data_IF_077510082102
#
_entry.id   IF_077510082102
#
_cell.length_a   1.000
_cell.length_b   1.000
_cell.length_c   1.000
_cell.angle_alpha   90.00
_cell.angle_beta   90.00
_cell.angle_gamma   90.00
#
_symmetry.space_group_name_H-M   'P 1'
#
loop_
_entity.id
_entity.type
_entity.pdbx_description
1 polymer ?
#
# COMPACT_ATOMS: atom_id res chain seq x y z
N UNK A 1 -9.51 -18.91 12.28
CA UNK A 1 -8.43 -18.64 12.96
C UNK A 1 -7.52 -17.19 13.47
N UNK A 2 -7.61 -16.93 14.48
CA UNK A 2 -7.14 -15.93 14.84
C UNK A 2 -5.87 -16.03 15.02
N UNK A 3 -5.21 -14.43 14.84
CA UNK A 3 -3.63 -14.62 14.37
C UNK A 3 -3.28 -14.51 16.16
N UNK A 4 -2.20 -15.27 16.74
CA UNK A 4 -1.57 -14.61 18.45
C UNK A 4 -0.10 -14.31 18.03
N UNK A 5 0.76 -14.31 17.05
CA UNK A 5 1.73 -14.30 16.90
C UNK A 5 2.53 -13.26 16.27
N UNK A 6 3.51 -12.98 15.78
CA UNK A 6 4.37 -11.93 14.68
C UNK A 6 4.58 -12.54 13.66
N UNK A 7 5.07 -14.17 14.21
CA UNK A 7 5.41 -15.02 13.00
C UNK A 7 4.10 -15.45 12.14
N UNK A 8 2.76 -15.76 13.17
CA UNK A 8 1.62 -16.32 12.28
C UNK A 8 0.70 -15.04 11.06
N UNK A 9 1.37 -13.70 11.82
CA UNK A 9 0.86 -12.55 11.01
C UNK A 9 1.54 -12.98 9.61
N UNK A 10 3.38 -12.65 10.04
CA UNK A 10 3.98 -12.64 8.57
C UNK A 10 3.73 -13.68 7.34
N UNK A 11 3.30 -14.94 8.32
CA UNK A 11 2.90 -16.45 7.17
C UNK A 11 1.73 -15.35 6.69
N UNK A 12 0.88 -15.30 7.59
CA UNK A 12 -0.92 -14.55 6.96
C UNK A 12 -0.55 -13.53 5.66
N UNK A 13 0.42 -12.73 6.26
CA UNK A 13 0.68 -11.50 5.14
C UNK A 13 1.60 -12.23 3.99
N UNK A 14 2.30 -13.16 3.88
CA UNK A 14 3.37 -13.56 2.82
C UNK A 14 2.78 -15.45 1.73
N UNK A 15 1.56 -15.73 2.92
CA UNK A 15 1.47 -17.01 2.16
C UNK A 15 0.79 -16.59 0.51
N UNK A 16 1.09 -17.53 -0.42
CA UNK A 16 1.01 -16.86 -2.26
C UNK A 16 -0.48 -18.10 -2.54
N UNK A 17 -1.65 -17.54 -3.08
CA UNK A 17 -2.55 -17.94 -3.83
C UNK A 17 -1.74 -18.79 -4.80
N UNK A 18 -2.97 -19.68 -5.49
CA UNK A 18 -2.28 -20.27 -6.82
C UNK A 18 -2.39 -19.09 -8.17
N UNK A 19 -2.89 -18.06 -7.96
CA UNK A 19 -2.65 -17.14 -8.77
C UNK A 19 -1.61 -16.22 -8.61
N UNK A 20 -1.11 -15.94 -8.03
CA UNK A 20 0.22 -15.24 -7.27
C UNK A 20 1.33 -16.30 -7.76
N UNK A 21 1.30 -17.68 -7.73
CA UNK A 21 1.96 -18.82 -7.93
C UNK A 21 2.38 -19.05 -9.57
N UNK A 22 0.98 -19.16 -10.37
CA UNK A 22 0.74 -18.72 -11.90
C UNK A 22 1.95 -17.33 -12.36
N UNK A 23 1.84 -16.11 -11.69
CA UNK A 23 2.41 -15.35 -11.94
C UNK A 23 3.27 -15.00 -11.98
N UNK A 24 4.37 -15.61 -11.01
CA UNK A 24 5.34 -15.32 -10.97
C UNK A 24 6.00 -16.74 -11.89
N UNK A 25 5.48 -17.88 -12.17
CA UNK A 25 5.65 -18.33 -13.40
C UNK A 25 5.55 -18.15 -14.97
N UNK A 26 5.27 -17.26 -15.21
CA UNK A 26 4.73 -16.59 -16.15
C UNK A 26 5.63 -15.41 -16.33
N UNK A 27 6.09 -14.67 -15.21
CA UNK A 27 7.13 -13.51 -15.49
C UNK A 27 8.09 -13.42 -15.83
N UNK A 28 8.54 -12.87 -16.44
CA UNK A 28 10.15 -13.34 -16.84
C UNK A 28 11.00 -12.34 -16.12
N UNK A 29 12.15 -13.00 -15.93
CA UNK A 29 13.53 -12.07 -15.28
C UNK A 29 13.33 -11.58 -14.03
N UNK A 30 14.38 -11.09 -13.20
CA UNK A 30 14.37 -10.65 -11.62
C UNK A 30 13.66 -9.57 -11.85
N UNK A 31 13.61 -8.81 -10.18
CA UNK A 31 12.88 -8.32 -9.44
C UNK A 31 13.68 -7.58 -8.73
N UNK A 32 13.39 -6.28 -9.40
CA UNK A 32 13.58 -5.04 -7.99
C UNK A 32 12.44 -4.35 -7.74
N UNK A 33 12.79 -4.07 -5.80
CA UNK A 33 11.72 -3.37 -5.67
C UNK A 33 11.95 -2.26 -4.78
N UNK A 34 11.94 -1.05 -5.00
CA UNK A 34 12.70 0.30 -4.23
C UNK A 34 11.57 0.32 -3.52
N UNK A 35 12.50 0.92 -1.98
CA UNK A 35 11.41 1.65 -1.09
C UNK A 35 10.81 0.13 -0.19
N UNK A 36 11.87 -0.65 0.04
CA UNK A 36 11.13 -2.50 1.12
C UNK A 36 10.94 -1.62 2.25
N UNK A 37 11.86 -1.08 2.99
CA UNK A 37 11.64 -0.77 4.45
C UNK A 37 10.66 0.21 4.74
N UNK A 38 9.57 0.54 4.22
CA UNK A 38 8.36 0.91 4.26
C UNK A 38 7.47 -0.48 4.71
N UNK A 39 6.25 -0.21 5.77
CA UNK A 39 5.26 -0.95 5.73
C UNK A 39 4.69 -2.29 5.33
N UNK A 40 4.76 -2.09 3.93
CA UNK A 40 4.23 -3.14 3.32
C UNK A 40 5.39 -4.05 2.35
N UNK A 41 6.51 -3.32 2.21
CA UNK A 41 7.30 -3.86 1.41
C UNK A 41 8.40 -5.48 2.03
N UNK A 42 8.56 -5.71 3.30
CA UNK A 42 8.66 -6.62 3.82
C UNK A 42 7.92 -7.70 3.50
N UNK A 43 6.54 -7.73 3.99
CA UNK A 43 5.57 -8.19 3.62
C UNK A 43 5.16 -8.83 1.84
N UNK A 44 5.46 -7.71 1.41
CA UNK A 44 5.54 -7.87 -0.55
C UNK A 44 6.68 -8.98 -1.07
N UNK A 45 7.93 -8.39 -0.50
CA UNK A 45 9.73 -9.57 -1.37
C UNK A 45 9.39 -10.93 -0.71
N UNK A 46 8.45 -11.33 1.02
CA UNK A 46 8.42 -12.58 1.29
C UNK A 46 7.00 -13.23 0.35
N UNK A 47 6.21 -12.64 0.25
CA UNK A 47 4.80 -13.47 -0.55
C UNK A 47 5.38 -13.23 -2.32
N UNK A 48 6.27 -12.68 -2.52
CA UNK A 48 7.16 -13.09 -4.31
C UNK A 48 7.93 -14.03 -3.75
N UNK A 49 8.73 -13.76 -2.85
CA UNK A 49 9.84 -15.32 -2.32
C UNK A 49 8.96 -16.64 -2.08
N UNK A 50 7.81 -16.68 -1.57
CA UNK A 50 7.24 -17.95 -1.71
C UNK A 50 6.41 -18.63 -2.77
N UNK A 51 6.13 -17.51 -3.39
CA UNK A 51 5.55 -17.51 -4.90
C UNK A 51 6.40 -18.46 -5.82
N UNK A 52 7.32 -17.27 -5.47
CA UNK A 52 8.67 -18.04 -6.53
C UNK A 52 9.51 -19.46 -6.19
N UNK A 53 9.31 -19.42 -4.89
CA UNK A 53 9.86 -20.92 -4.31
C UNK A 53 8.39 -22.26 -5.20
N UNK A 54 7.30 -22.30 -4.85
CA UNK A 54 5.76 -22.62 -5.14
C UNK A 54 6.00 -22.78 -6.51
N UNK A 55 6.06 -21.88 -7.44
CA UNK A 55 6.26 -21.80 -8.73
C UNK A 55 7.38 -22.63 -9.03
N UNK A 56 8.47 -23.01 -8.83
CA UNK A 56 9.86 -23.84 -9.02
C UNK A 56 10.60 -23.71 -10.09
N UNK A 57 10.57 -21.65 -10.51
CA UNK A 57 11.30 -21.26 -11.01
C UNK A 57 12.29 -20.32 -10.51
N UNK A 58 13.24 -19.95 -10.96
CA UNK A 58 14.72 -19.13 -10.66
C UNK A 58 14.34 -17.95 -10.80
N UNK A 59 14.25 -16.90 -9.99
CA UNK A 59 14.38 -15.77 -10.25
C UNK A 59 14.71 -14.96 -8.82
N UNK A 60 15.78 -13.66 -9.00
CA UNK A 60 16.09 -12.84 -7.77
C UNK A 60 14.77 -11.88 -7.67
N UNK A 61 14.50 -11.65 -5.89
CA UNK A 61 13.86 -10.63 -5.48
C UNK A 61 14.89 -10.26 -5.08
N UNK A 62 14.90 -8.54 -5.07
CA UNK A 62 15.87 -7.69 -4.99
C UNK A 62 15.27 -6.47 -4.40
N UNK A 63 15.64 -6.53 -2.78
CA UNK A 63 15.02 -5.41 -1.64
C UNK A 63 16.05 -4.57 -1.92
N UNK A 64 15.64 -3.39 -1.98
CA UNK A 64 16.20 -1.85 -2.15
C UNK A 64 15.63 -0.96 -0.90
N UNK A 65 16.54 -0.67 -0.22
CA UNK A 65 15.95 0.30 0.87
C UNK A 65 17.40 1.17 1.44
N UNK A 66 17.03 2.03 2.66
CA UNK A 66 18.26 2.46 3.48
C UNK A 66 17.91 1.35 4.72
N UNK A 67 16.98 0.50 5.09
CA UNK A 67 17.34 -0.56 5.94
C UNK A 67 17.17 0.46 7.41
N UNK A 68 16.61 1.48 7.89
CA UNK A 68 16.32 1.98 9.24
C UNK A 68 16.70 0.84 10.15
N UNK A 69 15.75 -0.18 9.70
CA UNK A 69 15.88 -1.35 11.26
C UNK A 69 16.75 -2.30 10.48
N UNK A 70 17.68 -2.29 11.45
CA UNK A 70 18.97 -3.20 10.73
C UNK A 70 19.12 -4.91 10.93
N UNK A 71 17.70 -5.09 11.72
CA UNK A 71 17.77 -6.48 11.60
C UNK A 71 17.18 -7.21 10.78
N UNK A 72 16.26 -5.79 9.46
CA UNK A 72 15.07 -6.60 8.26
C UNK A 72 16.32 -6.96 7.48
N UNK A 73 17.13 -6.47 6.85
CA UNK A 73 18.31 -7.02 5.91
C UNK A 73 18.46 -8.61 6.36
N UNK A 74 19.12 -9.27 7.28
CA UNK A 74 19.58 -10.30 7.55
C UNK A 74 18.33 -11.31 7.99
N UNK A 75 17.36 -10.83 7.99
CA UNK A 75 15.89 -11.57 7.82
C UNK A 75 15.84 -12.06 6.75
N UNK A 76 15.33 -10.95 5.74
CA UNK A 76 15.15 -11.45 4.50
C UNK A 76 16.27 -11.91 3.87
N UNK A 77 17.99 -11.82 4.02
CA UNK A 77 18.25 -12.88 3.68
C UNK A 77 18.81 -13.79 3.55
N UNK A 78 18.29 -14.39 5.16
CA UNK A 78 17.93 -15.83 5.50
C UNK A 78 16.85 -16.25 4.80
N UNK A 79 15.36 -15.39 4.11
CA UNK A 79 15.09 -16.34 3.34
C UNK A 79 14.85 -16.40 1.74
N UNK A 80 16.48 -16.06 1.40
CA UNK A 80 16.84 -15.73 -0.19
C UNK A 80 16.39 -14.84 -0.68
N UNK A 81 16.45 -13.72 -0.04
CA UNK A 81 15.74 -12.23 -0.65
C UNK A 81 17.10 -11.76 -0.67
N UNK A 82 17.37 -11.25 -1.93
CA UNK A 82 19.02 -10.38 -2.20
C UNK A 82 18.76 -8.64 -1.10
N UNK A 83 19.22 -7.90 -0.62
CA UNK A 83 19.24 -6.63 0.12
C UNK A 83 20.29 -6.09 -0.41
N UNK A 84 19.56 -4.46 -0.98
CA UNK A 84 20.70 -3.36 -1.19
C UNK A 84 20.43 -2.42 -0.36
N UNK A 85 20.99 -1.87 0.85
CA UNK A 85 21.50 -1.07 1.70
C UNK A 85 21.97 0.34 0.62
N UNK A 86 20.80 0.94 0.09
CA UNK A 86 20.39 2.31 -0.52
C UNK A 86 19.82 3.30 0.10
N UNK A 87 20.66 5.13 -0.32
CA UNK A 87 19.36 6.03 -0.19
C UNK A 87 19.27 6.49 -1.83
N UNK A 88 18.32 6.37 -2.06
CA UNK A 88 18.01 5.94 -3.36
C UNK A 88 17.80 8.24 -3.90
N UNK A 89 17.93 8.70 -3.29
CA UNK A 89 17.94 10.02 -3.57
C UNK A 89 19.37 10.79 -3.50
N UNK A 90 20.59 9.83 -2.73
CA UNK A 90 21.97 10.24 -3.14
C UNK A 90 22.19 9.67 -4.66
N UNK A 91 23.21 10.86 -4.88
CA UNK A 91 23.92 11.22 -6.40
C UNK A 91 24.55 9.24 -6.30
N UNK A 92 24.29 9.50 -7.52
CA UNK A 92 24.59 8.03 -8.78
C UNK A 92 24.36 6.46 -8.03
N UNK A 93 23.20 6.94 -6.74
CA UNK A 93 22.82 5.79 -6.10
C UNK A 93 22.27 4.70 -6.87
N UNK A 94 21.45 4.98 -7.91
CA UNK A 94 20.49 4.24 -8.76
C UNK A 94 21.22 3.64 -9.64
N UNK A 95 22.88 4.19 -10.42
CA UNK A 95 23.62 3.57 -11.29
C UNK A 95 24.02 2.16 -11.00
N UNK A 96 24.06 2.07 -9.46
CA UNK A 96 24.56 1.13 -8.67
C UNK A 96 23.63 0.01 -8.70
N UNK A 97 22.72 0.30 -8.59
CA UNK A 97 21.67 -0.86 -8.80
C UNK A 97 21.59 -2.24 -10.16
N UNK A 98 21.04 -2.68 -10.20
CA UNK A 98 21.22 -3.95 -10.94
C UNK A 98 20.28 -3.44 -12.26
N UNK A 99 20.45 -3.66 -13.42
CA UNK A 99 19.71 -3.71 -15.12
C UNK A 99 18.73 -4.90 -14.60
N UNK A 100 17.44 -4.59 -14.36
CA UNK A 100 16.62 -5.90 -13.87
C UNK A 100 15.07 -5.38 -15.00
N UNK A 101 14.54 -6.54 -15.79
CA UNK A 101 13.35 -6.46 -16.75
C UNK A 101 11.92 -6.10 -16.04
N UNK A 102 11.83 -5.73 -14.34
CA UNK A 102 10.57 -6.02 -13.49
C UNK A 102 10.96 -4.81 -12.36
N UNK A 103 10.44 -3.72 -12.44
CA UNK A 103 10.50 -2.85 -11.23
C UNK A 103 9.35 -2.63 -10.32
N UNK A 104 9.35 -2.68 -9.04
CA UNK A 104 8.34 -1.94 -7.89
C UNK A 104 8.65 -0.63 -6.89
N UNK A 105 7.74 0.02 -7.84
CA UNK A 105 8.55 1.69 -7.22
C UNK A 105 7.30 1.65 -5.91
N UNK A 106 7.64 2.02 -4.48
CA UNK A 106 6.86 1.93 -3.26
C UNK A 106 7.20 3.06 -2.65
N UNK A 107 8.80 3.42 -2.87
CA UNK A 107 9.16 4.24 -2.03
C UNK A 107 8.57 5.40 -1.99
N UNK A 108 7.80 6.27 -1.15
CA UNK A 108 6.98 7.41 -0.51
C UNK A 108 7.34 8.40 0.98
N UNK A 109 7.03 9.78 0.72
CA UNK A 109 6.73 10.10 2.04
C UNK A 109 5.58 10.79 2.18
N UNK A 110 4.83 10.31 3.45
CA UNK A 110 3.71 10.48 4.05
C UNK A 110 3.68 11.82 4.82
N UNK A 111 4.04 10.87 6.11
CA UNK A 111 4.48 11.46 7.20
C UNK A 111 5.49 12.58 7.30
N UNK A 112 4.92 13.87 8.72
CA UNK A 112 6.46 14.18 8.91
C UNK A 112 6.40 15.22 7.61
N UNK A 113 5.57 15.66 6.75
CA UNK A 113 5.59 16.40 5.78
C UNK A 113 5.59 18.02 5.83
N UNK A 114 4.57 18.49 7.34
CA UNK A 114 4.27 19.89 7.14
C UNK A 114 5.65 20.50 8.12
N UNK A 115 6.19 21.34 7.45
CA UNK A 115 7.59 22.32 7.31
C UNK A 115 8.49 21.56 7.09
N UNK A 116 8.45 20.54 6.49
CA UNK A 116 9.13 19.44 5.37
C UNK A 116 9.32 19.34 4.12
N UNK A 117 7.98 20.10 3.63
CA UNK A 117 7.10 19.69 1.89
C UNK A 117 8.04 19.20 1.10
N UNK A 118 9.38 19.60 1.25
CA UNK A 118 10.53 19.93 -0.41
C UNK A 118 11.22 18.50 -0.13
N UNK A 119 11.25 17.54 1.40
CA UNK A 119 11.45 16.40 1.74
C UNK A 119 10.45 15.40 0.77
N UNK A 120 9.27 15.96 1.09
CA UNK A 120 8.03 14.90 0.40
C UNK A 120 7.77 14.97 -1.67
N UNK A 121 8.15 16.23 -1.66
CA UNK A 121 8.49 16.58 -3.26
C UNK A 121 9.78 15.71 -4.03
N UNK A 122 10.95 15.90 -3.07
CA UNK A 122 11.80 14.70 -3.36
C UNK A 122 11.78 13.38 -3.52
N UNK A 123 11.21 12.79 -2.33
CA UNK A 123 10.29 11.39 -2.50
C UNK A 123 9.48 10.96 -3.62
N UNK A 124 8.59 11.89 -3.45
CA UNK A 124 7.58 11.45 -3.73
C UNK A 124 7.56 12.12 -5.83
N UNK A 125 8.01 12.87 -6.21
CA UNK A 125 8.21 13.07 -7.15
C UNK A 125 9.67 13.41 -7.78
N UNK A 126 10.94 13.79 -7.33
CA UNK A 126 12.03 14.05 -8.38
C UNK A 126 12.82 12.61 -7.77
N UNK A 127 12.57 11.56 -6.91
CA UNK A 127 12.93 10.42 -7.14
C UNK A 127 12.65 9.22 -8.13
N UNK A 128 11.09 9.22 -8.16
CA UNK A 128 10.28 8.79 -9.07
C UNK A 128 11.10 9.46 -10.74
N UNK A 129 11.46 10.55 -10.94
CA UNK A 129 12.10 10.82 -12.63
C UNK A 129 12.99 10.44 -12.66
N UNK A 130 14.73 10.15 -11.50
CA UNK A 130 15.26 9.48 -11.78
C UNK A 130 15.42 7.93 -11.72
N UNK A 131 14.23 7.41 -11.09
CA UNK A 131 13.42 5.72 -11.48
C UNK A 131 13.44 5.77 -12.78
N UNK A 132 12.27 6.47 -13.28
CA UNK A 132 11.84 6.31 -14.79
C UNK A 132 12.83 6.31 -15.71
N UNK A 133 14.04 7.24 -15.79
CA UNK A 133 15.17 7.12 -16.45
C UNK A 133 15.87 6.39 -16.31
N UNK A 134 16.22 5.90 -14.97
CA UNK A 134 17.34 4.73 -14.97
C UNK A 134 16.56 3.34 -15.20
N UNK A 135 15.14 2.68 -15.16
CA UNK A 135 14.30 1.95 -15.41
C UNK A 135 13.75 2.07 -16.60
N UNK A 136 14.20 2.79 -17.26
CA UNK A 136 13.75 2.95 -19.18
C UNK A 136 13.15 1.91 -19.85
N UNK A 137 13.58 0.97 -19.98
CA UNK A 137 13.60 -0.67 -20.75
C UNK A 137 12.87 -1.43 -19.83
N UNK A 138 12.27 -1.15 -18.65
CA UNK A 138 11.62 -1.99 -17.74
C UNK A 138 10.68 -1.95 -17.48
N UNK A 139 9.89 -2.88 -16.96
CA UNK A 139 8.15 -2.97 -16.88
C UNK A 139 8.02 -1.93 -15.42
N UNK A 140 7.20 -1.40 -14.97
CA UNK A 140 7.38 -0.30 -13.89
C UNK A 140 6.29 -1.06 -12.79
N UNK A 141 5.84 -1.32 -11.79
CA UNK A 141 4.81 -0.94 -11.00
C UNK A 141 4.76 0.01 -10.29
N UNK A 142 4.38 0.73 -9.87
CA UNK A 142 4.12 2.10 -9.20
C UNK A 142 3.31 1.97 -7.94
N UNK A 143 3.42 1.85 -7.23
CA UNK A 143 2.46 2.63 -5.91
C UNK A 143 2.05 4.46 -5.95
N UNK A 144 0.54 4.67 -5.85
CA UNK A 144 0.12 5.64 -6.24
C UNK A 144 -1.16 5.93 -4.89
N UNK A 145 -1.29 6.83 -4.24
CA UNK A 145 -2.59 6.97 -3.67
C UNK A 145 -4.28 7.07 -4.16
N UNK A 146 -4.76 6.49 -3.57
CA UNK A 146 -6.64 7.04 -3.61
C UNK A 146 -6.85 8.52 -3.33
N UNK A 147 -5.65 9.06 -2.99
CA UNK A 147 -5.81 10.33 -2.36
C UNK A 147 -5.49 11.31 -3.30
N UNK A 148 -4.85 11.29 -4.99
CA UNK A 148 -4.92 11.54 -6.01
C UNK A 148 -6.65 12.22 -6.61
N UNK A 149 -7.58 11.51 -5.54
CA UNK A 149 -8.77 12.09 -5.73
C UNK A 149 -9.06 12.90 -4.97
N UNK A 150 -10.35 14.10 -5.30
CA UNK A 150 -11.26 14.68 -5.03
C UNK A 150 -11.89 14.28 -3.90
N UNK A 151 -12.60 14.35 -2.55
CA UNK A 151 -13.32 13.97 -1.73
C UNK A 151 -14.85 13.40 -2.03
N UNK A 152 -15.27 12.38 -2.25
CA UNK A 152 -16.26 12.18 -3.15
C UNK A 152 -17.61 12.21 -2.32
N UNK A 153 -18.76 12.49 -2.82
CA UNK A 153 -20.30 11.90 -2.58
C UNK A 153 -20.38 10.74 -1.62
N UNK A 154 -20.96 10.65 -0.86
CA UNK A 154 -21.10 9.08 -0.54
C UNK A 154 -21.93 8.09 -1.92
N UNK A 155 -23.05 8.74 -2.14
CA UNK A 155 -23.46 8.05 -2.57
C UNK A 155 -23.32 8.01 -4.37
N UNK A 156 -21.94 8.38 -4.23
CA UNK A 156 -21.54 7.99 -5.73
C UNK A 156 -20.62 6.54 -6.03
N UNK A 157 -20.64 5.72 -4.59
CA UNK A 157 -19.67 4.87 -4.62
C UNK A 157 -18.05 4.91 -5.08
N UNK A 158 -17.72 5.90 -4.93
CA UNK A 158 -16.42 6.32 -4.89
C UNK A 158 -15.56 6.96 -5.85
N UNK A 159 -14.74 7.37 -6.37
CA UNK A 159 -14.07 7.44 -7.80
C UNK A 159 -13.43 6.03 -8.46
N UNK A 160 -13.92 6.37 -9.50
CA UNK A 160 -13.25 5.16 -10.76
C UNK A 160 -12.19 6.10 -11.01
N UNK A 161 -11.38 4.92 -12.07
CA UNK A 161 -9.91 5.21 -12.64
C UNK A 161 -9.84 6.59 -13.81
N UNK A 162 -11.59 6.56 -14.40
CA UNK A 162 -11.74 7.94 -14.96
C UNK A 162 -12.19 9.21 -14.52
N UNK A 163 -12.51 8.98 -12.89
CA UNK A 163 -12.68 10.26 -12.07
C UNK A 163 -11.60 11.55 -12.56
N UNK A 164 -11.53 12.76 -12.87
CA UNK A 164 -10.46 13.80 -12.46
C UNK A 164 -10.29 13.61 -11.26
N UNK A 165 -9.08 13.89 -11.39
CA UNK A 165 -7.55 13.82 -10.02
C UNK A 165 -7.75 15.20 -9.63
N UNK A 166 -8.07 15.61 -8.28
CA UNK A 166 -7.91 16.94 -7.82
C UNK A 166 -7.52 16.64 -6.27
N UNK A 167 -6.20 16.40 -5.99
CA UNK A 167 -5.69 16.08 -4.96
C UNK A 167 -5.85 17.62 -4.33
N UNK A 168 -5.74 17.21 -2.52
CA UNK A 168 -5.73 17.91 -1.70
C UNK A 168 -4.76 18.24 -0.36
N UNK A 169 -3.33 18.87 -0.53
CA UNK A 169 -2.28 19.06 0.40
C UNK A 169 -1.14 18.51 -0.30
N UNK A 170 -0.04 18.69 0.37
CA UNK A 170 1.41 18.61 -0.84
C UNK A 170 1.42 17.13 -0.77
N UNK A 171 0.84 16.00 -0.13
CA UNK A 171 1.47 14.62 -0.16
C UNK A 171 0.74 14.23 -1.21
N UNK A 172 -0.46 14.46 -1.68
CA UNK A 172 -1.27 14.56 -2.71
C UNK A 172 -1.23 14.84 -3.57
N UNK A 173 -0.79 16.05 -3.57
CA UNK A 173 -0.46 16.82 -4.81
C UNK A 173 1.33 16.67 -5.23
N UNK A 174 2.18 15.68 -4.53
CA UNK A 174 3.39 15.59 -4.88
C UNK A 174 3.38 13.72 -5.52
N UNK A 175 2.40 12.79 -5.02
CA UNK A 175 1.85 11.90 -5.46
C UNK A 175 1.31 12.25 -6.90
N UNK A 176 0.41 12.99 -7.07
CA UNK A 176 -0.22 12.95 -8.37
C UNK A 176 1.13 13.42 -9.52
N UNK A 177 2.03 13.84 -9.08
CA UNK A 177 3.19 14.37 -9.63
C UNK A 177 4.14 13.35 -10.27
N UNK A 178 4.16 12.46 -9.12
CA UNK A 178 4.51 11.03 -9.13
C UNK A 178 3.93 9.97 -10.22
N UNK A 179 2.95 9.91 -10.22
CA UNK A 179 1.78 9.42 -11.52
C UNK A 179 2.26 10.21 -12.82
N UNK A 180 2.05 11.81 -13.12
CA UNK A 180 2.89 12.13 -13.89
C UNK A 180 4.19 12.45 -14.34
N UNK A 181 5.02 12.29 -13.46
CA UNK A 181 6.29 11.67 -14.41
C UNK A 181 6.69 10.46 -15.04
N UNK A 182 6.32 9.59 -14.40
CA UNK A 182 6.04 7.94 -14.96
C UNK A 182 5.08 7.98 -16.39
N UNK A 183 4.19 8.87 -15.62
CA UNK A 183 3.34 9.41 -17.57
C UNK A 183 4.24 9.26 -18.55
N UNK A 184 4.68 10.18 -18.23
CA UNK A 184 5.78 11.01 -19.22
C UNK A 184 6.94 10.02 -19.63
N UNK A 185 7.37 9.77 -18.88
CA UNK A 185 8.22 8.46 -18.74
C UNK A 185 8.04 7.28 -19.69
N UNK A 186 6.90 6.70 -19.81
CA UNK A 186 6.19 6.01 -20.52
C UNK A 186 5.53 6.46 -22.06
N UNK A 187 4.91 7.90 -21.88
CA UNK A 187 5.14 8.14 -22.98
C UNK A 187 6.33 8.67 -23.95
N UNK A 188 7.56 8.81 -23.47
CA UNK A 188 8.69 8.91 -23.99
C UNK A 188 9.76 7.96 -24.32
N UNK A 189 9.62 6.82 -23.53
CA UNK A 189 10.70 5.91 -23.95
C UNK A 189 9.54 4.68 -23.86
N UNK A 190 8.47 5.02 -24.32
CA UNK A 190 7.35 3.57 -24.38
C UNK A 190 7.50 2.61 -23.57
N UNK A 191 8.45 3.22 -22.34
CA UNK A 191 8.09 2.75 -20.62
C UNK A 191 7.12 1.95 -20.41
N UNK A 192 6.89 0.50 -20.23
CA UNK A 192 5.46 0.05 -19.69
C UNK A 192 5.23 -0.25 -18.32
N UNK A 193 4.13 0.51 -17.73
CA UNK A 193 3.54 1.34 -16.44
C UNK A 193 2.64 0.57 -16.22
N UNK A 194 2.43 0.42 -14.40
CA UNK A 194 0.90 0.39 -13.88
C UNK A 194 1.00 1.19 -12.84
N UNK A 195 -0.15 1.94 -12.78
CA UNK A 195 -0.64 3.30 -11.40
C UNK A 195 -1.33 2.04 -10.31
N UNK A 196 -1.00 2.01 -9.21
CA UNK A 196 -1.85 1.26 -8.45
C UNK A 196 -2.06 2.74 -7.22
N UNK A 197 -3.02 3.11 -7.37
CA UNK A 197 -3.96 4.10 -6.59
C UNK A 197 -4.45 3.34 -5.04
N UNK A 198 -3.22 3.28 -4.50
CA UNK A 198 -4.05 2.23 -2.79
C UNK A 198 -5.11 3.42 -1.78
N UNK A 199 -5.76 2.36 -1.72
CA UNK A 199 -6.77 2.98 -0.20
C UNK A 199 -6.31 1.79 1.00
N UNK A 200 -5.98 2.32 1.95
CA UNK A 200 -5.73 1.46 3.31
C UNK A 200 -5.42 0.08 2.88
N UNK A 201 -4.23 -0.21 2.87
CA UNK A 201 -3.79 -1.88 2.93
C UNK A 201 -4.01 -1.66 4.76
N UNK A 202 -4.32 -2.80 5.42
CA UNK A 202 -4.69 -2.99 6.82
C UNK A 202 -3.66 -4.29 6.33
N UNK A 203 -3.05 -3.95 8.17
CA UNK A 203 -1.75 -5.19 8.67
C UNK A 203 -2.43 -5.10 10.21
N UNK A 204 -1.72 -5.43 11.07
CA UNK A 204 -2.46 -5.83 12.37
C UNK A 204 -1.76 -4.66 13.20
N UNK A 205 -0.75 -4.09 12.66
CA UNK A 205 0.00 -3.70 13.59
C UNK A 205 0.08 -1.95 13.34
N UNK A 206 -0.59 -1.67 11.78
CA UNK A 206 -0.80 -0.70 11.30
C UNK A 206 -1.93 -0.51 10.72
N UNK A 207 -2.81 0.55 10.38
CA UNK A 207 -3.81 1.24 9.78
C UNK A 207 -4.66 1.52 9.86
N UNK A 208 -5.81 1.83 9.48
CA UNK A 208 -7.32 2.68 9.57
C UNK A 208 -8.01 1.68 10.98
N UNK A 209 -7.69 0.49 10.93
CA UNK A 209 -8.91 -0.51 11.56
C UNK A 209 -7.86 -0.51 12.94
N UNK A 210 -6.50 -0.50 12.91
CA UNK A 210 -5.92 -0.07 14.09
C UNK A 210 -6.12 1.18 15.03
N UNK A 211 -5.96 2.10 14.35
CA UNK A 211 -6.18 3.58 14.81
C UNK A 211 -7.74 3.27 15.36
N UNK A 212 -8.97 3.10 14.77
CA UNK A 212 -10.27 2.81 15.15
C UNK A 212 -10.20 2.05 16.54
N UNK A 213 -9.83 0.28 16.33
CA UNK A 213 -9.86 -0.58 17.53
C UNK A 213 -9.10 0.15 18.92
N UNK A 214 -7.76 0.73 18.42
CA UNK A 214 -7.36 1.20 19.78
C UNK A 214 -7.57 2.24 20.17
N UNK A 215 -8.17 3.06 19.59
CA UNK A 215 -9.28 4.26 20.20
C UNK A 215 -10.41 4.09 21.07
N UNK A 216 -11.13 3.12 20.42
CA UNK A 216 -12.06 2.54 21.17
C UNK A 216 -11.76 1.37 22.22
N UNK A 217 -10.78 0.85 22.07
CA UNK A 217 -10.61 -0.06 23.02
C UNK A 217 -10.06 0.55 24.51
N UNK A 218 -9.35 2.33 24.48
CA UNK A 218 -8.94 3.40 24.83
C UNK A 218 -9.87 3.89 25.76
N UNK A 219 -10.92 3.84 24.86
CA UNK A 219 -12.16 4.97 25.09
C UNK A 219 -12.17 5.73 24.73
N UNK A 220 -10.96 6.43 23.53
CA UNK A 220 -11.23 7.83 23.28
C UNK A 220 -12.23 7.75 22.25
N UNK A 221 -12.27 9.52 22.05
CA UNK A 221 -13.08 9.92 21.09
C UNK A 221 -12.68 9.60 19.49
N UNK A 222 -14.06 9.21 19.02
CA UNK A 222 -13.08 8.52 17.37
C UNK A 222 -13.91 9.95 16.95
N UNK A 223 -13.02 10.84 16.30
CA UNK A 223 -13.58 11.86 14.35
C UNK A 223 -14.26 10.56 13.86
N UNK A 224 -15.60 10.91 13.88
CA UNK A 224 -16.37 10.70 12.68
C UNK A 224 -16.39 11.21 11.49
N UNK A 225 -15.81 12.53 11.20
CA UNK A 225 -16.37 13.38 10.12
C UNK A 225 -15.74 13.01 8.84
N UNK A 226 -14.55 11.75 8.94
CA UNK A 226 -14.56 11.33 7.66
C UNK A 226 -15.70 9.87 8.06
N UNK A 227 -16.57 10.23 7.61
CA UNK A 227 -17.48 8.38 7.96
C UNK A 227 -17.36 7.73 7.28
N UNK A 228 -16.69 6.99 6.12
CA UNK A 228 -16.79 6.38 5.21
C UNK A 228 -15.14 6.09 4.61
N UNK A 229 -15.18 4.79 4.59
CA UNK A 229 -13.35 4.42 4.18
C UNK A 229 -14.12 2.89 3.32
N UNK A 230 -12.54 2.66 2.46
CA UNK A 230 -12.30 1.67 1.77
C UNK A 230 -11.51 0.79 2.56
N UNK A 231 -10.98 -0.42 2.42
CA UNK A 231 -9.78 -1.14 3.03
C UNK A 231 -9.58 -2.60 2.49
N UNK A 232 -8.51 -3.00 2.55
CA UNK A 232 -7.51 -4.38 2.15
C UNK A 232 -6.81 -4.78 2.93
N UNK A 233 -6.98 -6.24 2.90
CA UNK A 233 -5.67 -7.17 3.49
C UNK A 233 -5.00 -6.70 3.07
N UNK A 234 -3.65 -6.49 2.80
CA UNK A 234 -2.49 -5.97 3.06
C UNK A 234 -1.56 -7.22 1.73
N UNK A 235 -1.79 -8.19 2.30
CA UNK A 235 -1.42 -9.60 1.92
C UNK A 235 -2.21 -9.40 0.14
N UNK A 236 -3.63 -9.25 0.06
CA UNK A 236 -4.38 -9.00 -1.01
C UNK A 236 -3.92 -7.76 -2.00
N UNK A 237 -3.50 -6.75 -1.53
CA UNK A 237 -2.85 -5.69 -1.88
C UNK A 237 -1.32 -6.20 -2.52
N UNK A 238 -0.74 -6.81 -1.84
CA UNK A 238 0.76 -6.73 -2.35
C UNK A 238 0.37 -8.00 -3.12
N UNK A 239 -0.55 -8.91 -3.37
CA UNK A 239 -1.20 -9.87 -4.70
C UNK A 239 -1.03 -9.15 -5.81
N UNK A 240 -1.94 -8.30 -5.67
CA UNK A 240 -2.39 -7.65 -7.11
C UNK A 240 -1.18 -6.64 -7.44
N UNK A 241 -0.17 -6.27 -6.76
CA UNK A 241 1.03 -5.24 -6.65
C UNK A 241 1.44 -6.28 -7.65
N UNK A 242 2.35 -7.03 -7.64
CA UNK A 242 3.42 -8.08 -8.65
C UNK A 242 2.24 -8.93 -9.72
N UNK A 243 1.61 -8.72 -9.50
CA UNK A 243 0.19 -9.90 -10.50
C UNK A 243 -0.12 -8.61 -11.27
N UNK A 244 0.10 -7.08 -10.81
CA UNK A 244 -0.08 -6.07 -12.19
C UNK A 244 1.09 -6.09 -13.21
N UNK A 245 2.28 -6.54 -12.91
CA UNK A 245 3.32 -6.47 -14.14
C UNK A 245 2.97 -7.24 -15.90
N UNK A 246 1.22 -8.16 -15.57
CA UNK A 246 1.27 -8.46 -16.78
C UNK A 246 0.46 -7.25 -17.34
N UNK A 247 -0.03 -6.18 -16.58
CA UNK A 247 -1.05 -5.28 -17.10
C UNK A 247 -0.20 -3.90 -17.36
N UNK A 248 0.93 -3.46 -17.02
CA UNK A 248 2.10 -2.83 -17.54
C UNK A 248 2.21 -2.83 -19.18
N UNK A 249 2.01 -1.27 -19.52
CA UNK A 249 1.56 -0.44 -20.90
C UNK A 249 2.27 0.50 -20.94
N UNK A 250 1.82 1.24 -22.44
CA UNK A 250 2.64 2.82 -22.74
C UNK A 250 1.04 2.96 -23.72
N UNK A 251 0.42 4.00 -22.91
CA UNK A 251 0.36 4.90 -21.73
C UNK A 251 0.31 4.37 -20.38
N UNK A 252 0.40 4.30 -19.51
CA UNK A 252 0.05 4.11 -18.14
C UNK A 252 -1.40 3.01 -17.77
N UNK A 253 -1.47 2.01 -17.75
CA UNK A 253 -2.29 1.05 -16.69
C UNK A 253 -2.44 1.63 -15.37
N UNK A 254 -3.53 2.31 -15.01
CA UNK A 254 -4.27 2.59 -13.97
C UNK A 254 -5.35 1.83 -13.14
N UNK A 255 -5.09 1.92 -11.79
CA UNK A 255 -5.91 0.93 -11.13
C UNK A 255 -6.21 1.39 -9.75
N UNK A 256 -7.42 1.35 -9.38
CA UNK A 256 -7.78 1.64 -7.65
C UNK A 256 -6.94 -0.24 -6.95
N UNK A 257 -6.97 0.08 -5.81
CA UNK A 257 -6.37 -1.14 -5.41
C UNK A 257 -6.64 -1.01 -3.80
N UNK A 258 -8.32 -1.51 -3.16
CA UNK A 258 -8.64 -1.47 -2.11
C UNK A 258 -9.60 -2.46 -2.02
N UNK A 259 -10.41 -2.65 -1.15
CA UNK A 259 -11.48 -3.52 -0.99
C UNK A 259 -12.64 -2.87 -1.52
N UNK A 260 -13.51 -4.16 -2.04
CA UNK A 260 -15.05 -3.64 -2.55
C UNK A 260 -16.30 -3.09 -1.74
N UNK A 261 -16.17 -2.68 -0.46
CA UNK A 261 -16.93 -2.63 0.72
C UNK A 261 -16.71 -0.55 0.86
N UNK A 262 -17.71 -0.14 1.03
CA UNK A 262 -17.86 1.38 1.52
C UNK A 262 -18.03 1.30 3.15
N UNK A 263 -17.05 0.98 3.57
CA UNK A 263 -17.23 0.73 5.18
C UNK A 263 -17.58 1.83 5.86
N UNK A 264 -18.95 2.17 6.48
CA UNK A 264 -18.54 3.31 7.80
C UNK A 264 -17.69 3.37 9.25
N UNK A 265 -16.94 4.66 9.10
CA UNK A 265 -16.34 4.32 10.59
C UNK A 265 -17.16 4.31 11.80
N UNK A 266 -18.31 4.45 11.84
CA UNK A 266 -19.40 4.46 13.26
C UNK A 266 -19.67 2.58 12.88
N UNK A 267 -20.07 1.74 12.43
CA UNK A 267 -20.10 0.37 12.11
C UNK A 267 -19.25 -0.35 12.32
N UNK A 268 -17.48 0.25 11.39
CA UNK A 268 -16.23 -0.48 12.52
C UNK A 268 -15.99 -0.33 13.59
N UNK A 269 -16.57 1.08 14.34
CA UNK A 269 -16.24 0.91 16.08
C UNK A 269 -17.42 0.11 16.49
N UNK A 270 -19.05 0.21 15.88
CA UNK A 270 -19.00 -0.55 16.88
C UNK A 270 -18.98 -1.90 16.82
N UNK A 271 -18.35 -2.42 15.99
CA UNK A 271 -18.22 -3.85 15.85
C UNK A 271 -17.39 -4.07 16.64
N UNK A 272 -15.88 -3.14 16.68
CA UNK A 272 -14.70 -3.10 17.48
C UNK A 272 -15.58 -3.12 19.41
N UNK A 273 -16.58 -2.21 19.75
CA UNK A 273 -17.03 -2.18 20.97
C UNK A 273 -17.82 -3.65 21.42
N UNK A 274 -18.13 -4.22 20.05
CA UNK A 274 -18.78 -5.41 20.81
C UNK A 274 -17.61 -6.43 21.31
N UNK A 275 -16.59 -6.80 20.35
CA UNK A 275 -15.53 -6.95 21.06
C UNK A 275 -14.75 -6.66 22.30
N UNK A 276 -14.68 -5.62 22.15
CA UNK A 276 -14.14 -5.26 23.79
C UNK A 276 -15.30 -5.11 24.78
N UNK A 277 -16.16 -5.23 24.48
CA UNK A 277 -17.66 -5.00 25.71
C UNK A 277 -17.51 -3.34 25.98
N UNK A 278 -17.74 -2.95 25.20
CA UNK A 278 -17.31 -1.29 25.62
C UNK A 278 -18.54 -0.43 24.32
N UNK A 279 -18.73 0.68 24.75
CA UNK A 279 -19.54 1.73 23.91
C UNK A 279 -18.29 2.69 23.19
N UNK A 280 -18.31 2.81 21.72
CA UNK A 280 -17.47 3.97 21.46
C UNK A 280 -17.74 5.26 21.36
N UNK A 281 -16.87 5.88 22.12
CA UNK A 281 -17.22 7.66 21.97
C UNK A 281 -17.18 8.43 20.87
N UNK A 282 -18.11 8.62 20.22
CA UNK A 282 -17.68 9.58 18.76
C UNK A 282 -17.66 11.27 19.02
N UNK A 283 -17.08 11.80 18.42
CA UNK A 283 -16.88 13.14 18.11
C UNK A 283 -16.88 13.82 16.93
N UNK A 284 -17.49 15.19 16.53
CA UNK A 284 -17.84 15.59 15.28
C UNK A 284 -19.20 14.79 14.81
N UNK A 285 -19.44 15.88 13.18
CA UNK A 285 -20.36 15.19 12.57
C UNK A 285 -20.24 14.80 11.16
N UNK A 286 -21.19 13.56 11.16
CA UNK A 286 -20.74 12.66 9.91
C UNK A 286 -20.57 13.69 8.43
N UNK A 287 -20.17 13.81 7.63
CA UNK A 287 -20.11 14.73 6.36
C UNK A 287 -21.03 13.62 5.47
N UNK A 288 -20.84 14.43 3.92
CA UNK A 288 -21.83 13.62 3.10
C UNK A 288 -20.61 13.16 1.97
N UNK A 289 -19.39 13.31 2.36
CA UNK A 289 -18.32 12.69 1.47
C UNK A 289 -17.09 12.32 2.00
N UNK A 290 -16.55 11.71 1.49
CA UNK A 290 -15.14 10.92 1.86
C UNK A 290 -14.25 10.70 0.84
N UNK A 291 -13.03 10.32 1.08
CA UNK A 291 -12.06 9.59 0.14
C UNK A 291 -12.20 8.35 -0.01
N UNK A 292 -13.00 8.39 -1.21
CA UNK A 292 -13.39 7.02 -1.77
C UNK A 292 -12.96 6.21 -3.07
N UNK A 293 -12.41 5.41 -3.48
CA UNK A 293 -12.30 4.37 -4.25
C UNK A 293 -12.76 3.10 -4.86
N UNK A 294 -13.51 3.50 -5.91
CA UNK A 294 -14.31 2.53 -6.97
C UNK A 294 -13.16 1.54 -7.20
N UNK A 295 -13.12 0.19 -6.84
CA UNK A 295 -12.51 -0.92 -7.93
C UNK A 295 -12.73 -2.09 -8.49
N UNK A 296 -14.04 -2.08 -8.96
CA UNK A 296 -14.57 -2.69 -9.60
C UNK A 296 -13.78 -3.18 -11.00
N UNK A 297 -13.12 -2.14 -11.90
CA UNK A 297 -11.83 -2.78 -12.64
C UNK A 297 -11.04 -3.47 -11.63
N UNK A 298 -10.67 -3.68 -10.69
CA UNK A 298 -9.63 -4.53 -9.94
C UNK A 298 -9.93 -5.78 -9.63
N UNK A 299 -11.35 -6.14 -9.28
CA UNK A 299 -11.96 -7.04 -8.79
C UNK A 299 -12.51 -7.76 -10.33
N UNK A 300 -12.55 -7.28 -11.15
CA UNK A 300 -12.93 -8.26 -12.90
C UNK A 300 -11.72 -8.66 -13.02
N UNK A 301 -10.21 -8.15 -13.08
CA UNK A 301 -8.73 -8.25 -13.26
C UNK A 301 -8.36 -9.48 -12.52
N UNK A 302 -8.35 -9.35 -11.17
CA UNK A 302 -7.91 -10.15 -9.97
C UNK A 302 -8.59 -10.68 -9.44
N UNK A 303 -9.65 -10.91 -9.11
CA UNK A 303 -10.84 -11.05 -7.86
C UNK A 303 -11.07 -10.40 -6.63
N UNK A 304 -11.77 -10.78 -6.35
CA UNK A 304 -12.21 -10.37 -4.56
C UNK A 304 -10.94 -10.74 -3.83
N UNK A 305 -10.73 -9.56 -2.77
CA UNK A 305 -9.89 -9.38 -1.47
C UNK A 305 -9.99 -11.12 -0.94
N UNK A 306 -9.42 -11.43 -0.46
CA UNK A 306 -9.75 -13.09 0.38
C UNK A 306 -10.11 -12.80 2.13
N UNK A 307 -10.03 -11.80 2.20
CA UNK A 307 -10.22 -11.75 3.42
C UNK A 307 -11.14 -10.60 3.95
N UNK A 308 -12.50 -10.72 4.87
CA UNK A 308 -13.47 -10.02 4.85
C UNK A 308 -13.41 -8.68 5.86
N UNK A 309 -14.20 -7.64 5.59
CA UNK A 309 -13.77 -6.78 6.58
C UNK A 309 -14.34 -7.05 8.32
N UNK A 310 -15.06 -8.01 8.45
CA UNK A 310 -15.13 -8.52 9.51
C UNK A 310 -13.95 -9.67 9.99
N UNK A 311 -13.81 -10.16 9.36
CA UNK A 311 -12.28 -10.77 9.95
C UNK A 311 -11.04 -10.06 9.82
N UNK A 312 -11.31 -8.91 8.99
CA UNK A 312 -9.91 -7.97 9.67
C UNK A 312 -10.33 -7.37 10.68
N UNK A 313 -11.58 -6.84 11.13
CA UNK A 313 -12.02 -6.01 12.73
C UNK A 313 -12.35 -7.54 13.69
N UNK A 314 -12.28 -8.64 13.38
CA UNK A 314 -11.69 -9.34 14.45
C UNK A 314 -10.55 -10.14 15.20
N UNK A 315 -9.62 -9.97 13.67
CA UNK A 315 -7.86 -10.37 14.16
C UNK A 315 -7.17 -9.01 14.58
N UNK A 316 -7.94 -7.55 14.23
CA UNK A 316 -7.37 -6.91 14.70
C UNK A 316 -7.63 -6.43 16.12
N UNK A 317 -9.43 -6.59 16.51
CA UNK A 317 -9.72 -6.54 18.07
C UNK A 317 -9.10 -7.29 18.74
N UNK A 318 -8.54 -9.09 18.26
CA UNK A 318 -7.76 -9.87 19.30
C UNK A 318 -6.37 -9.52 19.46
N UNK A 319 -5.81 -9.13 18.59
CA UNK A 319 -4.63 -8.38 18.00
C UNK A 319 -3.93 -6.76 19.50
N UNK A 320 -4.96 -5.87 19.36
CA UNK A 320 -4.55 -5.07 20.29
C UNK A 320 -5.26 -5.41 21.92
N UNK A 321 -6.66 -6.49 21.79
CA UNK A 321 -6.60 -7.21 23.64
C UNK A 321 -5.48 -8.06 23.94
N UNK A 322 -4.91 -8.74 22.78
CA UNK A 322 -3.81 -9.45 23.40
C UNK A 322 -2.16 -8.24 23.81
N UNK A 323 -2.85 -7.31 23.62
CA UNK A 323 -1.51 -6.17 23.70
C UNK A 323 -0.21 -6.40 23.29
N UNK A 324 -0.43 -7.11 21.70
CA UNK A 324 0.72 -7.16 20.72
C UNK A 324 0.94 -5.90 20.16
N UNK A 325 2.20 -6.07 19.50
CA UNK A 325 2.91 -5.20 18.79
C UNK A 325 2.62 -4.34 17.95
N UNK A 326 2.18 -2.88 18.02
CA UNK A 326 1.68 -1.73 17.39
C UNK A 326 3.02 -0.73 16.56
N UNK A 327 3.06 -0.58 15.48
CA UNK A 327 4.18 0.44 14.75
C UNK A 327 4.03 1.77 15.39
N UNK A 328 2.84 2.05 15.85
CA UNK A 328 3.01 3.60 17.10
C UNK A 328 2.62 4.68 16.06
N UNK A 329 2.12 4.58 14.54
CA UNK A 329 2.03 5.41 13.51
C UNK A 329 0.70 5.70 13.14
N UNK A 330 -0.33 6.38 13.83
CA UNK A 330 -1.33 7.01 12.53
C UNK A 330 -1.33 7.19 11.67
N UNK A 331 -2.39 6.74 11.06
CA UNK A 331 -2.99 7.29 9.83
C UNK A 331 -3.20 8.22 9.10
N UNK A 332 -4.09 9.04 10.13
CA UNK A 332 -4.45 10.31 10.13
C UNK A 332 -5.57 10.09 9.32
N UNK A 333 -6.72 9.24 8.86
CA UNK A 333 -7.50 9.18 8.19
C UNK A 333 -8.61 9.99 8.96
N UNK A 334 -8.63 10.75 9.30
CA UNK A 334 -10.12 12.01 9.58
C UNK A 334 -9.48 13.10 9.14
N UNK A 335 -8.29 13.15 8.28
CA UNK A 335 -7.80 14.35 7.54
C UNK A 335 -8.50 14.49 6.63
N UNK A 336 -9.07 15.77 6.12
CA UNK A 336 -9.69 15.86 4.84
C UNK A 336 -9.21 17.31 4.32
N UNK A 337 -8.32 17.96 4.68
CA UNK A 337 -7.78 19.63 4.04
C UNK A 337 -6.26 18.77 3.58
N UNK A 338 -5.40 17.51 3.60
CA UNK A 338 -4.92 16.92 3.22
C UNK A 338 -3.14 17.20 3.78
N UNK A 339 -3.15 17.61 5.21
CA UNK A 339 -2.24 17.93 6.59
C UNK A 339 -1.90 16.52 6.93
N UNK A 340 -1.05 16.08 6.47
CA UNK A 340 -0.52 14.63 7.25
C UNK A 340 0.24 14.93 8.03
#
# INVERSE_FOLDING_TARGET
MLIDTEEQLEEKLSQPSPDDIAAMRALQGDIVVLGVGGKMGPSLVRLMRHAVTEAGVQKRIIAVARFTDQTLPGALQAEGIETIACDLLEDGALDRLPDVPNVIFMAARKFGTTGAEYLSWAMNTQLPALVASRYRNSRIVCFSSGNVYPLRPLHLGGASEETPVDPRGEYAQSVLGRERIFEYGSHRWGTPVALLRLNYAIDLRYGVLSDIGTAVYQRQPLDIRTPMLNAIWQRDANSVCFRAFEYCQSPPFVLNLTGPETLSIRWIAEEFGKHFACQPIFSGEETSSAFLSNAAKQHRLFGYPTVTPNEMIEWTAHWIAGGKRSLNKPTHFQTRDGKF
#
